data_IF_973782699120
#
_entry.id   IF_973782699120
#
_cell.length_a   1.000
_cell.length_b   1.000
_cell.length_c   1.000
_cell.angle_alpha   90.00
_cell.angle_beta   90.00
_cell.angle_gamma   90.00
#
_symmetry.space_group_name_H-M   'P 1'
#
loop_
_entity.id
_entity.type
_entity.pdbx_description
1 polymer ?
#
# COMPACT_ATOMS: atom_id res chain seq x y z
N UNK A 1 5.71 -2.71 11.78
CA UNK A 1 4.08 -2.80 11.14
C UNK A 1 3.83 -4.26 11.42
N UNK A 2 3.65 -4.80 12.40
CA UNK A 2 3.32 -6.19 13.46
C UNK A 2 4.43 -7.15 12.55
N UNK A 3 4.19 -8.38 12.17
CA UNK A 3 4.72 -8.85 11.49
C UNK A 3 5.42 -8.98 10.01
N UNK A 4 4.52 -8.18 9.55
CA UNK A 4 4.75 -7.85 8.05
C UNK A 4 5.96 -6.93 7.57
N UNK A 5 6.73 -7.09 7.26
CA UNK A 5 8.04 -6.26 6.81
C UNK A 5 7.80 -5.45 5.53
N UNK A 6 6.95 -5.79 4.74
CA UNK A 6 7.38 -4.23 3.67
C UNK A 6 5.52 -4.19 3.14
N UNK A 7 5.19 -3.25 3.97
CA UNK A 7 3.60 -2.58 3.72
C UNK A 7 3.70 -1.78 2.24
N UNK A 8 4.70 -1.74 1.69
CA UNK A 8 5.27 -0.86 0.48
C UNK A 8 4.28 -0.91 -0.68
N UNK A 9 4.15 0.03 -1.53
CA UNK A 9 3.22 -0.07 -3.04
C UNK A 9 4.47 0.26 -3.72
N UNK A 10 4.10 -0.33 -5.18
CA UNK A 10 4.67 0.08 -6.44
C UNK A 10 3.83 0.44 -7.22
N UNK A 11 4.01 1.38 -7.96
CA UNK A 11 3.90 1.95 -9.44
C UNK A 11 4.22 1.55 -10.98
N UNK A 12 3.04 0.93 -12.04
CA UNK A 12 3.93 0.39 -13.23
C UNK A 12 3.34 -1.00 -13.54
N UNK A 13 4.01 -1.92 -14.42
CA UNK A 13 3.23 -2.83 -15.30
C UNK A 13 3.11 -3.57 -14.02
N UNK A 14 2.03 -4.68 -13.75
CA UNK A 14 1.53 -5.12 -12.47
C UNK A 14 1.25 -6.54 -13.04
N UNK A 15 1.23 -7.41 -11.78
CA UNK A 15 1.74 -9.09 -12.54
C UNK A 15 0.26 -9.57 -12.59
N UNK A 16 -0.91 -8.87 -12.36
CA UNK A 16 -2.05 -9.41 -12.77
C UNK A 16 -2.56 -9.44 -14.07
N UNK A 17 -1.38 -8.78 -15.07
CA UNK A 17 -1.76 -8.29 -16.29
C UNK A 17 -2.59 -7.22 -16.91
N UNK A 18 -3.21 -6.48 -16.19
CA UNK A 18 -3.26 -5.39 -16.81
C UNK A 18 -2.67 -4.83 -17.87
N UNK A 19 -3.37 -4.08 -18.72
CA UNK A 19 -2.58 -3.31 -20.00
C UNK A 19 -1.83 -1.70 -19.40
N UNK A 20 -2.56 -1.20 -18.10
CA UNK A 20 -2.28 -0.03 -17.80
C UNK A 20 -1.50 -0.29 -17.05
N UNK A 21 -0.08 0.86 -16.40
CA UNK A 21 0.32 0.82 -15.26
C UNK A 21 -0.90 1.22 -14.50
N UNK A 22 -0.55 0.37 -12.85
CA UNK A 22 -1.15 0.43 -11.51
C UNK A 22 -0.82 0.37 -10.43
N UNK A 23 -1.55 0.78 -9.40
CA UNK A 23 -0.60 0.10 -7.82
C UNK A 23 -0.95 -1.50 -7.76
N UNK A 24 -0.10 -1.44 -7.08
CA UNK A 24 0.01 -3.33 -6.66
C UNK A 24 1.33 -2.91 -5.54
N UNK A 25 0.53 -3.83 -4.31
CA UNK A 25 1.60 -3.97 -2.85
C UNK A 25 2.81 -5.00 -3.58
N UNK A 26 3.92 -4.38 -3.06
CA UNK A 26 5.03 -4.41 -3.18
C UNK A 26 5.57 -5.85 -2.60
N UNK A 27 4.86 -6.39 -1.79
CA UNK A 27 4.85 -7.75 -1.25
C UNK A 27 3.47 -8.51 -1.55
N UNK A 28 3.14 -8.97 -2.75
CA UNK A 28 1.80 -9.83 -2.66
C UNK A 28 1.72 -10.91 -2.23
N UNK A 29 2.64 -11.86 -1.39
CA UNK A 29 2.43 -13.05 -0.93
C UNK A 29 1.82 -12.72 0.67
N UNK A 30 2.41 -11.48 1.22
CA UNK A 30 2.01 -11.21 2.61
C UNK A 30 0.47 -9.78 2.24
N UNK A 31 0.52 -9.62 1.19
CA UNK A 31 -0.98 -8.48 0.71
C UNK A 31 -0.91 -8.84 -0.30
N UNK A 32 -2.13 -10.21 -0.46
CA UNK A 32 -2.78 -10.64 -1.54
C UNK A 32 -3.75 -9.75 -2.55
N UNK A 33 -3.72 -8.61 -2.73
CA UNK A 33 -4.56 -7.77 -3.57
C UNK A 33 -4.17 -7.39 -4.58
N UNK A 34 -5.17 -7.94 -5.62
CA UNK A 34 -4.88 -7.16 -6.96
C UNK A 34 -4.51 -5.62 -7.79
N UNK A 35 -4.21 -5.47 -8.74
CA UNK A 35 -3.69 -4.26 -9.25
C UNK A 35 -4.99 -3.15 -9.02
N UNK A 36 -5.17 -2.13 -8.73
CA UNK A 36 -5.73 -0.80 -8.96
C UNK A 36 -5.07 0.17 -9.47
N UNK A 37 -6.19 1.35 -10.50
CA UNK A 37 -5.85 2.40 -10.76
C UNK A 37 -5.96 3.67 -9.73
N UNK A 38 -6.75 3.78 -8.60
CA UNK A 38 -6.70 3.78 -7.19
C UNK A 38 -5.73 3.38 -6.44
N UNK A 39 -5.04 4.44 -5.93
CA UNK A 39 -3.97 4.23 -5.48
C UNK A 39 -4.76 3.85 -3.31
N UNK A 40 -5.63 4.70 -3.61
CA UNK A 40 -6.92 4.37 -1.95
C UNK A 40 -7.20 3.08 -2.10
N UNK A 41 -7.42 2.14 -2.70
CA UNK A 41 -7.68 0.70 -2.94
C UNK A 41 -6.55 0.05 -2.14
N UNK A 42 -5.09 0.38 -2.57
CA UNK A 42 -4.06 -0.54 -2.28
C UNK A 42 -3.66 -0.11 -1.33
N UNK A 43 -3.51 1.24 -0.69
CA UNK A 43 -3.34 1.47 0.61
C UNK A 43 -4.42 0.98 1.62
N UNK A 44 -5.19 1.65 1.63
CA UNK A 44 -6.44 0.77 2.39
C UNK A 44 -6.34 -0.45 2.84
N UNK A 45 -6.38 -1.22 1.95
CA UNK A 45 -6.00 -2.68 2.14
C UNK A 45 -5.00 -3.01 2.94
N UNK A 46 -4.09 -2.47 2.46
CA UNK A 46 -2.71 -2.68 3.57
C UNK A 46 -3.18 -2.08 4.65
N UNK A 47 -3.51 -1.34 5.30
CA UNK A 47 -3.42 -1.07 6.52
C UNK A 47 -4.52 -1.89 7.00
N UNK A 48 -5.41 -2.01 6.55
CA UNK A 48 -6.77 -3.26 6.89
C UNK A 48 -5.73 -4.70 7.04
N UNK A 49 -5.02 -5.19 6.47
CA UNK A 49 -3.82 -6.35 6.81
C UNK A 49 -3.03 -6.34 7.59
N UNK A 50 -2.51 -4.89 7.62
CA UNK A 50 -1.35 -4.91 9.12
C UNK A 50 -2.27 -4.75 10.63
N UNK A 51 -3.53 -4.78 9.99
CA UNK A 51 -3.89 -5.40 11.94
C UNK A 51 -4.16 -6.57 11.55
N UNK A 52 -5.25 -7.30 11.06
CA UNK A 52 -5.89 -8.34 10.62
C UNK A 52 -4.65 -9.73 10.46
N UNK A 53 -3.90 -9.54 9.39
CA UNK A 53 -2.83 -10.65 9.25
C UNK A 53 -1.47 -10.39 10.05
N UNK A 54 -0.86 -8.69 9.98
CA UNK A 54 0.16 -8.54 10.32
C UNK A 54 0.43 -8.18 12.09
N UNK A 55 -0.71 -8.72 12.85
CA UNK A 55 -1.19 -8.23 14.29
C UNK A 55 -0.46 -6.63 14.63
N UNK A 56 -0.22 -5.75 13.94
CA UNK A 56 0.22 -4.51 13.99
C UNK A 56 -0.66 -3.56 15.04
N UNK A 57 0.52 -2.91 15.69
CA UNK A 57 -0.77 -1.98 16.97
C UNK A 57 -1.01 -0.85 16.60
N UNK A 58 -1.92 -0.38 16.95
CA UNK A 58 -2.63 1.39 17.06
C UNK A 58 -2.09 2.18 16.32
N UNK A 59 -0.57 2.12 16.79
CA UNK A 59 0.66 3.03 16.28
C UNK A 59 1.00 3.02 14.93
N UNK A 60 0.94 1.31 14.69
CA UNK A 60 1.37 1.30 13.14
C UNK A 60 0.15 1.53 12.40
N UNK A 61 -1.16 1.05 12.70
CA UNK A 61 -2.03 1.24 12.03
C UNK A 61 -2.31 3.10 11.35
N UNK A 62 -2.26 3.91 12.71
CA UNK A 62 -2.53 5.52 12.51
C UNK A 62 -1.33 5.94 11.98
N UNK A 63 -0.51 5.00 11.39
CA UNK A 63 0.74 5.63 10.64
C UNK A 63 0.67 5.15 9.17
N UNK A 64 -0.23 4.34 8.89
CA UNK A 64 -0.39 3.35 7.65
C UNK A 64 -2.24 4.80 7.33
N UNK A 65 -3.06 4.57 8.04
CA UNK A 65 -3.98 5.59 7.86
C UNK A 65 -3.15 7.16 7.42
N UNK A 66 -1.88 7.80 8.03
CA UNK A 66 -1.57 9.04 8.08
C UNK A 66 -1.33 8.90 6.13
N UNK A 67 -0.19 7.35 6.26
CA UNK A 67 0.59 7.97 4.79
C UNK A 67 -0.77 7.47 3.72
N UNK A 68 -1.71 6.98 3.70
CA UNK A 68 -3.02 6.36 3.14
C UNK A 68 -3.75 7.74 2.78
N UNK A 69 -3.48 8.50 3.89
CA UNK A 69 -4.04 9.90 3.65
C UNK A 69 -3.04 11.29 2.74
N UNK A 70 -1.92 10.96 2.68
CA UNK A 70 -0.61 11.18 2.12
C UNK A 70 -0.94 10.83 0.60
N UNK A 71 -1.27 9.77 0.23
CA UNK A 71 -1.58 9.66 -1.18
C UNK A 71 -2.53 9.47 -1.78
N UNK A 72 -3.49 10.23 -1.07
CA UNK A 72 -5.14 10.44 -1.42
C UNK A 72 -4.90 11.07 -2.46
N UNK A 73 -5.03 11.04 -3.25
CA UNK A 73 -5.93 12.36 -4.38
C UNK A 73 -4.47 12.44 -5.49
N UNK A 74 -3.49 12.17 -5.26
CA UNK A 74 -2.06 11.81 -5.55
C UNK A 74 -2.15 10.57 -7.03
N UNK A 75 -1.14 10.93 -8.02
CA UNK A 75 -1.42 9.95 -9.33
C UNK A 75 -0.42 9.47 -9.65
N UNK A 76 0.07 8.26 -10.27
CA UNK A 76 1.16 7.39 -10.42
C UNK A 76 2.02 6.99 -9.55
N UNK A 77 3.46 7.25 -9.78
CA UNK A 77 4.28 7.02 -9.19
C UNK A 77 4.41 7.69 -7.72
N UNK A 78 4.02 9.46 -7.98
CA UNK A 78 4.40 10.08 -6.98
C UNK A 78 3.53 10.01 -5.62
N UNK A 79 1.97 9.23 -5.62
CA UNK A 79 0.81 8.92 -4.92
C UNK A 79 1.99 7.21 -4.37
N UNK A 80 2.38 6.34 -5.02
CA UNK A 80 3.66 5.23 -4.88
C UNK A 80 3.93 5.99 -3.41
N UNK A 81 5.10 7.01 -3.68
CA UNK A 81 6.13 7.55 -3.13
C UNK A 81 5.76 8.38 -2.11
N UNK A 82 4.74 9.39 -1.97
CA UNK A 82 3.98 9.44 -0.61
C UNK A 82 3.87 8.59 -0.07
N UNK A 83 3.00 7.64 -0.29
CA UNK A 83 2.84 6.66 0.76
C UNK A 83 3.58 6.13 1.49
N UNK A 84 4.96 5.42 0.86
CA UNK A 84 6.05 4.64 1.29
C UNK A 84 6.92 5.34 2.12
N UNK A 85 7.39 6.64 1.62
CA UNK A 85 7.70 8.35 2.49
C UNK A 85 7.18 7.99 3.65
N UNK A 86 5.81 8.62 4.06
CA UNK A 86 4.91 8.45 5.31
C UNK A 86 5.22 7.16 6.05
N UNK A 87 5.40 6.02 5.74
CA UNK A 87 5.88 4.60 6.07
C UNK A 87 7.11 4.68 7.03
N UNK A 88 7.61 5.37 6.19
CA UNK A 88 9.30 5.19 6.59
C UNK A 88 10.16 4.26 5.40
N UNK A 89 9.26 3.80 4.74
CA UNK A 89 10.62 3.48 3.32
C UNK A 89 11.05 3.99 2.32
#
# INVERSE_FOLDING_TARGET
FGSCADPTIVFGPTSDGRQEDAFEPSDIATFPQGSALNIDIISNFICDQLVNACEADEAALATCETAAAAASGLEAQEAADAFNAALGF
#
